data_IF_710227724785
#
_entry.id   IF_710227724785
#
_cell.length_a   1.000
_cell.length_b   1.000
_cell.length_c   1.000
_cell.angle_alpha   90.00
_cell.angle_beta   90.00
_cell.angle_gamma   90.00
#
_symmetry.space_group_name_H-M   'P 1'
#
loop_
_entity.id
_entity.type
_entity.pdbx_description
1 polymer ?
#
# COMPACT_ATOMS: atom_id res chain seq x y z
N UNK A 1 12.48 -3.05 2.18
CA UNK A 1 10.69 -4.01 1.86
C UNK A 1 10.63 -4.86 0.35
N UNK A 2 10.13 -3.90 -0.65
CA UNK A 2 9.68 -4.49 -1.56
C UNK A 2 11.02 -5.26 -2.61
N UNK A 3 12.12 -4.55 -2.51
CA UNK A 3 13.38 -5.12 -3.11
C UNK A 3 13.84 -6.51 -2.08
N UNK A 4 13.60 -6.48 -0.58
CA UNK A 4 13.57 -7.69 -0.13
C UNK A 4 12.81 -8.84 -0.44
N UNK A 5 11.68 -8.65 -0.56
CA UNK A 5 10.97 -9.80 -1.01
C UNK A 5 10.81 -10.16 -1.96
N UNK A 6 11.56 -9.26 -3.15
CA UNK A 6 11.72 -9.89 -4.83
C UNK A 6 12.50 -10.87 -4.92
N UNK A 7 13.76 -10.22 -3.85
CA UNK A 7 15.05 -11.72 -3.95
C UNK A 7 15.09 -12.50 -2.82
N UNK A 8 13.67 -12.60 -2.35
CA UNK A 8 12.82 -14.13 -1.00
C UNK A 8 12.74 -15.11 -2.34
N UNK A 9 13.52 -16.11 -2.19
CA UNK A 9 13.04 -17.95 -2.36
C UNK A 9 11.48 -18.10 -1.80
N UNK A 10 10.92 -17.04 -1.14
CA UNK A 10 9.48 -17.50 -0.50
C UNK A 10 8.63 -16.49 -1.34
N UNK A 11 7.77 -17.41 -2.39
CA UNK A 11 6.80 -16.68 -3.34
C UNK A 11 5.68 -15.92 -2.28
N UNK A 12 5.22 -16.53 -1.35
CA UNK A 12 4.20 -16.15 -0.49
C UNK A 12 5.05 -14.43 0.17
N UNK A 13 6.08 -13.95 0.35
CA UNK A 13 6.86 -12.72 0.33
C UNK A 13 6.32 -12.03 -0.48
N UNK A 14 6.75 -12.31 -1.68
CA UNK A 14 6.49 -11.16 -2.59
C UNK A 14 4.74 -10.84 -2.52
N UNK A 15 3.98 -11.96 -2.73
CA UNK A 15 2.90 -12.09 -2.84
C UNK A 15 2.28 -11.12 -1.81
N UNK A 16 2.45 -11.30 -0.70
CA UNK A 16 2.09 -10.74 0.73
C UNK A 16 2.57 -9.51 0.85
N UNK A 17 3.58 -9.03 0.42
CA UNK A 17 3.70 -7.31 -0.01
C UNK A 17 3.17 -6.88 -1.02
N UNK A 18 2.99 -7.08 -2.45
CA UNK A 18 2.37 -7.05 -3.32
C UNK A 18 0.85 -7.13 -3.06
N UNK A 19 -0.32 -8.27 -2.09
CA UNK A 19 -1.52 -7.84 -2.04
C UNK A 19 -1.65 -6.58 -1.19
N UNK A 20 -0.66 -6.75 0.28
CA UNK A 20 -0.30 -5.46 1.07
C UNK A 20 -0.71 -3.91 1.08
N UNK A 21 0.78 -3.51 -0.06
CA UNK A 21 1.22 -2.73 -0.20
C UNK A 21 0.42 -1.97 -1.95
N UNK A 22 0.96 -3.00 -2.89
CA UNK A 22 0.21 -2.57 -4.46
C UNK A 22 -0.88 -2.68 -4.17
N UNK A 23 -1.80 -3.57 -4.18
CA UNK A 23 -3.03 -3.82 -4.39
C UNK A 23 -4.13 -3.60 -3.05
N UNK A 24 -3.71 -2.99 -1.90
CA UNK A 24 -4.67 -1.92 -0.73
C UNK A 24 -5.27 -3.47 -0.05
N UNK A 25 -4.97 -4.83 0.20
CA UNK A 25 -5.53 -5.35 0.65
C UNK A 25 -5.50 -5.07 2.52
N UNK A 26 -6.39 -5.51 3.10
CA UNK A 26 -5.96 -5.74 4.77
C UNK A 26 -5.35 -6.99 5.08
N UNK A 27 -4.67 -7.54 6.31
CA UNK A 27 -4.45 -8.69 6.14
C UNK A 27 -4.76 -9.80 6.36
N UNK A 28 -6.15 -9.59 7.12
CA UNK A 28 -7.47 -10.49 7.17
C UNK A 28 -8.09 -11.31 5.43
N UNK A 29 -7.94 -10.03 5.29
CA UNK A 29 -8.15 -10.11 3.53
C UNK A 29 -7.01 -10.95 2.53
N UNK A 30 -6.11 -10.26 2.40
CA UNK A 30 -4.86 -11.00 1.78
C UNK A 30 -4.69 -12.71 2.49
N UNK A 31 -4.74 -12.66 3.32
CA UNK A 31 -5.10 -14.21 4.09
C UNK A 31 -6.11 -14.78 3.65
N UNK A 32 -6.80 -14.50 3.78
CA UNK A 32 -7.94 -14.89 2.94
C UNK A 32 -8.47 -15.39 1.95
N UNK A 33 -7.58 -14.75 1.19
CA UNK A 33 -7.92 -14.46 -0.40
C UNK A 33 -7.92 -15.57 -1.14
N UNK A 34 -8.27 -16.53 -1.60
CA UNK A 34 -8.44 -17.18 -3.09
C UNK A 34 -8.37 -16.55 -4.31
N UNK A 35 -7.38 -17.05 -5.35
CA UNK A 35 -7.29 -16.25 -6.84
C UNK A 35 -8.88 -17.61 -7.42
N UNK A 36 -9.54 -17.29 -8.01
CA UNK A 36 -10.23 -17.93 -9.14
C UNK A 36 -9.86 -19.22 -10.04
N UNK A 37 -8.34 -18.26 -10.18
CA UNK A 37 -7.46 -19.70 -11.39
C UNK A 37 -6.72 -20.70 -9.92
N UNK A 38 -6.70 -20.73 -8.90
CA UNK A 38 -6.53 -21.46 -8.30
C UNK A 38 -7.56 -23.03 -8.03
N UNK A 39 -7.24 -23.97 -8.61
CA UNK A 39 -8.63 -25.14 -8.77
C UNK A 39 -8.40 -25.00 -7.03
N UNK A 40 -7.37 -25.46 -6.09
CA UNK A 40 -7.70 -25.66 -4.45
C UNK A 40 -6.48 -25.02 -4.11
N UNK A 41 -6.38 -24.31 -3.06
CA UNK A 41 -5.75 -24.14 -1.43
C UNK A 41 -5.68 -22.90 -1.48
N UNK A 42 -5.23 -21.97 -0.18
CA UNK A 42 -4.65 -20.95 -0.07
C UNK A 42 -3.90 -20.21 -0.76
N UNK A 43 -4.01 -18.95 -0.64
CA UNK A 43 -3.52 -18.01 -1.93
C UNK A 43 -1.71 -17.99 -1.17
N UNK A 44 -2.08 -17.76 -0.04
CA UNK A 44 -1.01 -17.50 1.10
C UNK A 44 -1.13 -18.70 1.87
N UNK A 45 0.30 -19.53 1.99
CA UNK A 45 0.52 -20.66 2.83
C UNK A 45 1.31 -20.15 3.88
N UNK A 46 1.45 -20.70 5.41
CA UNK A 46 2.20 -20.89 6.31
C UNK A 46 3.41 -21.68 5.83
N UNK A 47 4.66 -22.13 6.71
CA UNK A 47 5.62 -22.82 6.57
C UNK A 47 5.25 -24.25 6.69
N UNK A 48 4.18 -25.01 6.79
CA UNK A 48 3.40 -26.31 6.88
C UNK A 48 3.13 -26.34 5.86
N UNK A 49 2.28 -25.35 4.99
CA UNK A 49 1.70 -26.12 3.37
C UNK A 49 0.55 -24.87 3.71
N UNK A 50 -0.26 -25.24 4.95
CA UNK A 50 -1.71 -24.64 5.99
C UNK A 50 -2.10 -23.34 5.06
N UNK A 51 -3.24 -22.65 5.59
CA UNK A 51 -3.41 -21.20 5.45
C UNK A 51 -2.76 -20.59 6.16
N UNK A 52 -2.11 -19.51 6.05
CA UNK A 52 -1.75 -18.65 7.00
C UNK A 52 -2.61 -17.39 7.57
N UNK A 53 -2.22 -17.44 8.69
CA UNK A 53 -2.71 -15.98 9.40
C UNK A 53 -2.59 -15.01 9.32
N UNK A 54 -3.28 -14.45 9.62
CA UNK A 54 -2.82 -12.82 9.97
C UNK A 54 -1.43 -12.46 11.34
N UNK A 55 -1.08 -13.59 12.05
CA UNK A 55 -0.26 -13.31 13.00
C UNK A 55 1.16 -13.75 12.35
N UNK A 56 1.20 -14.77 11.45
CA UNK A 56 2.09 -15.57 10.80
C UNK A 56 2.43 -14.26 9.66
N UNK A 57 1.26 -13.93 9.21
CA UNK A 57 1.65 -12.51 8.30
C UNK A 57 1.67 -12.16 8.72
N UNK A 58 1.97 -11.31 10.03
CA UNK A 58 2.25 -9.96 10.52
C UNK A 58 4.09 -10.17 10.78
N UNK A 59 4.07 -11.65 11.55
CA UNK A 59 5.51 -12.26 11.56
C UNK A 59 6.39 -12.10 10.57
N UNK A 60 6.07 -12.60 9.49
CA UNK A 60 7.10 -12.44 7.95
C UNK A 60 6.97 -11.56 7.46
N UNK A 61 5.80 -10.35 7.60
CA UNK A 61 6.59 -8.74 7.33
C UNK A 61 8.00 -7.97 8.58
N UNK A 62 7.51 -8.77 9.52
CA UNK A 62 8.37 -7.88 10.30
C UNK A 62 9.87 -8.69 9.90
N UNK A 63 9.97 -10.23 9.50
CA UNK A 63 11.02 -10.87 9.10
C UNK A 63 11.64 -9.77 8.24
N UNK A 64 11.20 -9.87 7.03
CA UNK A 64 11.37 -9.36 5.71
C UNK A 64 11.81 -7.22 5.93
N UNK A 65 10.97 -6.88 6.64
CA UNK A 65 11.81 -5.66 7.27
C UNK A 65 12.91 -5.28 7.78
N UNK A 66 13.04 -6.72 8.92
CA UNK A 66 14.31 -7.04 9.11
C UNK A 66 15.99 -6.82 8.66
N UNK A 67 15.36 -8.07 7.84
CA UNK A 67 16.37 -8.69 6.55
C UNK A 67 16.20 -7.22 5.34
N UNK A 68 15.64 -6.00 5.35
CA UNK A 68 15.63 -4.95 4.73
C UNK A 68 16.43 -3.74 5.30
N UNK A 69 17.02 -3.85 6.75
CA UNK A 69 17.67 -3.14 7.43
C UNK A 69 16.30 -1.52 7.48
N UNK A 70 15.24 -2.21 7.53
CA UNK A 70 14.05 -0.91 8.04
C UNK A 70 13.54 -1.40 9.54
N UNK A 71 14.63 -0.20 10.18
CA UNK A 71 14.11 0.01 12.02
C UNK A 71 12.82 0.88 12.10
N UNK A 72 11.47 0.25 12.13
CA UNK A 72 10.26 0.90 12.76
C UNK A 72 9.90 0.38 13.64
N UNK A 73 9.40 1.32 14.32
CA UNK A 73 9.04 1.74 16.14
C UNK A 73 8.23 0.67 16.22
N UNK A 74 6.87 0.79 15.33
CA UNK A 74 5.77 0.04 15.01
C UNK A 74 5.10 -0.56 13.67
N UNK A 75 6.08 -1.54 13.28
CA UNK A 75 5.65 -2.49 12.08
C UNK A 75 4.16 -2.77 12.46
N UNK A 76 2.94 -2.37 12.15
CA UNK A 76 1.92 -3.30 11.65
C UNK A 76 1.58 -3.33 9.85
N UNK A 77 0.72 -4.44 9.72
CA UNK A 77 -0.11 -4.64 8.76
C UNK A 77 -0.25 -3.27 7.70
N UNK A 78 -0.87 -2.09 8.58
CA UNK A 78 -1.46 -1.27 7.77
C UNK A 78 -0.18 -0.14 7.46
N UNK A 79 0.84 -0.32 7.82
CA UNK A 79 2.09 0.47 7.43
C UNK A 79 2.29 0.27 6.33
N UNK A 80 2.32 -0.61 5.25
CA UNK A 80 2.56 -0.80 3.91
C UNK A 80 1.02 -0.26 2.99
N UNK A 81 -0.22 -0.39 3.49
CA UNK A 81 -1.00 0.25 3.24
C UNK A 81 -0.95 2.13 3.42
N UNK A 82 -0.47 2.15 4.01
CA UNK A 82 -0.09 3.80 4.57
C UNK A 82 1.01 4.16 3.11
N UNK A 83 2.10 3.34 3.28
CA UNK A 83 2.58 3.73 2.16
C UNK A 83 2.63 3.39 0.45
N UNK A 84 2.41 3.06 0.63
CA UNK A 84 1.14 2.72 -0.65
C UNK A 84 0.42 3.87 -1.49
N UNK A 85 -1.03 4.14 -0.31
CA UNK A 85 -1.66 5.56 -0.48
C UNK A 85 -1.02 6.58 -0.27
N UNK A 86 0.36 6.87 -0.20
CA UNK A 86 1.02 7.89 0.28
C UNK A 86 2.00 8.12 -1.30
N UNK A 87 2.52 6.96 -1.33
CA UNK A 87 4.00 6.91 -2.69
C UNK A 87 2.38 7.78 -3.87
N UNK A 88 1.33 6.59 -3.99
CA UNK A 88 0.37 7.01 -5.37
C UNK A 88 -0.05 8.61 -5.47
N UNK A 89 0.30 9.54 -4.35
CA UNK A 89 -0.37 10.66 -4.34
C UNK A 89 0.88 11.79 -4.23
N UNK A 90 2.13 10.93 -3.70
CA UNK A 90 3.31 11.42 -3.61
C UNK A 90 3.82 11.61 -5.61
N UNK A 91 3.40 10.36 -6.34
CA UNK A 91 3.59 10.21 -7.80
C UNK A 91 2.33 11.07 -8.33
N UNK A 92 1.66 12.13 -7.53
CA UNK A 92 0.45 12.94 -9.09
C UNK A 92 -0.63 11.89 -8.70
N UNK A 93 -0.80 10.69 -8.64
CA UNK A 93 -2.16 10.32 -9.00
C UNK A 93 -2.65 10.79 -8.07
N UNK A 94 -4.42 11.25 -8.41
CA UNK A 94 -5.58 11.98 -7.83
C UNK A 94 -5.69 11.51 -7.02
N UNK A 95 -6.11 11.93 -6.15
CA UNK A 95 -6.91 11.82 -4.83
C UNK A 95 -8.05 10.94 -4.90
N UNK A 96 -9.24 11.12 -5.74
CA UNK A 96 -10.37 9.79 -6.39
C UNK A 96 -9.79 8.76 -6.74
N UNK A 97 -8.50 8.17 -6.91
CA UNK A 97 -8.33 7.24 -7.78
C UNK A 97 -7.10 6.73 -6.57
N UNK A 98 -5.90 7.12 -5.92
CA UNK A 98 -5.58 6.62 -4.91
C UNK A 98 -6.97 6.41 -3.53
N UNK A 99 -7.90 6.91 -3.42
CA UNK A 99 -8.85 6.69 -2.84
C UNK A 99 -9.69 5.10 -2.83
N UNK A 100 -10.19 4.99 -4.63
CA UNK A 100 -10.23 3.81 -5.23
C UNK A 100 -9.20 2.81 -4.99
N UNK A 101 -8.32 3.29 -5.06
CA UNK A 101 -7.05 1.88 -4.92
C UNK A 101 -7.16 1.49 -3.41
N UNK A 102 -6.94 2.71 -2.76
CA UNK A 102 -7.49 2.50 -0.91
C UNK A 102 -8.64 2.02 -0.31
N UNK A 103 -9.67 1.57 -1.46
CA UNK A 103 -10.92 1.22 -0.97
C UNK A 103 -11.21 1.65 0.47
N UNK A 104 -11.19 3.15 0.55
CA UNK A 104 -11.30 4.10 1.60
C UNK A 104 -13.02 4.53 0.94
N UNK A 105 -14.00 4.45 2.19
CA UNK A 105 -15.12 4.54 1.99
C UNK A 105 -15.50 6.42 2.04
N UNK A 106 -14.45 6.91 3.21
CA UNK A 106 -14.67 8.12 3.48
C UNK A 106 -13.69 8.75 2.77
N UNK A 107 -13.54 9.96 2.25
CA UNK A 107 -12.85 10.66 1.55
C UNK A 107 -11.60 11.46 2.54
N UNK A 108 -12.21 11.50 3.64
CA UNK A 108 -10.73 12.75 4.78
C UNK A 108 -10.04 11.67 4.82
N UNK A 109 -10.34 10.21 5.07
CA UNK A 109 -8.78 8.77 5.23
C UNK A 109 -8.04 9.06 4.12
N UNK A 110 -8.08 9.59 3.02
CA UNK A 110 -7.35 9.60 2.13
C UNK A 110 -6.56 10.96 2.02
N UNK A 111 -7.65 11.99 2.28
CA UNK A 111 -6.90 13.31 2.44
C UNK A 111 -6.11 13.45 3.64
N UNK A 112 -5.91 12.85 4.73
CA UNK A 112 -4.79 12.54 5.52
C UNK A 112 -3.42 12.18 5.04
N UNK A 113 -3.26 11.66 4.12
CA UNK A 113 -2.27 10.95 2.89
C UNK A 113 -1.22 12.19 1.59
N UNK A 114 -2.51 13.41 1.92
CA UNK A 114 -2.22 14.29 1.24
C UNK A 114 -1.49 15.35 1.36
N UNK A 115 -0.15 15.41 0.99
CA UNK A 115 0.79 16.47 1.70
C UNK A 115 0.89 17.70 1.09
N UNK A 116 0.86 17.24 -0.56
CA UNK A 116 0.61 18.36 -1.29
C UNK A 116 -0.76 19.54 -1.05
N UNK A 117 -1.62 19.52 -0.10
CA UNK A 117 -2.56 20.06 0.39
C UNK A 117 -2.04 21.69 1.33
N UNK A 118 -0.92 21.25 1.82
CA UNK A 118 0.05 22.52 2.58
C UNK A 118 0.50 22.80 1.50
N UNK A 119 0.91 22.80 0.04
CA UNK A 119 1.90 23.19 -0.97
C UNK A 119 1.36 24.37 -1.39
N UNK A 120 1.25 26.04 -0.85
CA UNK A 120 1.25 26.99 -1.08
C UNK A 120 0.94 27.32 -2.52
N UNK A 121 2.47 26.57 -3.42
CA UNK A 121 2.65 27.05 -4.88
C UNK A 121 1.73 26.24 -5.80
N UNK A 122 0.69 25.19 -5.39
CA UNK A 122 -0.01 25.05 -6.45
C UNK A 122 -1.75 25.52 -5.72
N UNK A 123 -1.82 26.34 -5.46
CA UNK A 123 -2.90 26.77 -4.29
C UNK A 123 -4.03 26.95 -6.29
N UNK A 124 -4.97 26.93 -6.29
CA UNK A 124 -5.80 27.30 -7.20
C UNK A 124 -5.99 28.29 -7.64
N UNK A 125 -6.08 29.02 -6.80
CA UNK A 125 -5.75 30.58 -7.00
C UNK A 125 -4.63 31.22 -7.98
N UNK A 126 -3.27 30.44 -7.99
CA UNK A 126 -2.08 30.73 -8.73
C UNK A 126 -2.26 30.58 -9.93
N UNK A 127 -2.88 29.40 -10.00
CA UNK A 127 -3.31 28.24 -11.12
C UNK A 127 -3.67 29.05 -12.27
N UNK A 128 -5.08 29.52 -11.21
CA UNK A 128 -6.04 29.97 -12.07
C UNK A 128 -5.21 31.65 -12.72
N UNK A 129 -4.83 32.29 -11.79
CA UNK A 129 -4.21 33.45 -11.87
C UNK A 129 -3.17 34.03 -13.05
N UNK A 130 -2.64 32.67 -13.24
CA UNK A 130 -1.36 32.35 -14.35
C UNK A 130 -1.87 32.10 -15.87
N UNK A 131 -3.30 31.54 -15.61
CA UNK A 131 -4.35 31.01 -16.41
C UNK A 131 -4.88 32.56 -17.22
N UNK A 132 -5.63 33.31 -16.37
CA UNK A 132 -5.97 34.55 -16.72
C UNK A 132 -5.01 35.56 -17.51
N UNK A 133 -3.69 35.86 -16.90
CA UNK A 133 -2.46 36.37 -16.97
C UNK A 133 -1.99 36.08 -18.37
N UNK A 134 -1.80 35.09 -18.57
CA UNK A 134 -1.52 34.46 -20.10
C UNK A 134 -2.91 34.21 -21.72
N UNK A 135 -3.70 34.98 -21.05
CA UNK A 135 -5.33 35.23 -21.84
C UNK A 135 -5.26 36.51 -22.55
N UNK A 136 -4.16 37.55 -22.07
CA UNK A 136 -4.12 39.06 -22.69
C UNK A 136 -2.98 39.22 -23.16
#
# INVERSE_FOLDING_TARGET
MIATARTSTNPNDFALVAMLGLLGLRIFEATGASIGDRVAGPMLCNQVGGRMDRHAATRRLKHLAAAAGVRMSRMHSHMLRHTFVTTMLDTGVPLRDAQIAGRYADPRTTMRYDRARTNRDRHPHYIFAAFMASGT
#
